data_IF_683673380512
#
_entry.id   IF_683673380512
#
_cell.length_a   1.000
_cell.length_b   1.000
_cell.length_c   1.000
_cell.angle_alpha   90.00
_cell.angle_beta   90.00
_cell.angle_gamma   90.00
#
_symmetry.space_group_name_H-M   'P 1'
#
loop_
_entity.id
_entity.type
_entity.pdbx_description
1 polymer ?
#
# COMPACT_ATOMS: atom_id res chain seq x y z
N UNK A 1 2.35 -2.44 29.95
CA UNK A 1 2.77 -3.59 28.43
C UNK A 1 1.91 -4.57 29.02
N UNK A 2 0.96 -5.21 28.37
CA UNK A 2 -0.02 -5.99 28.23
C UNK A 2 1.02 -7.12 27.84
N UNK A 3 1.32 -8.28 28.27
CA UNK A 3 2.10 -9.13 27.74
C UNK A 3 1.18 -10.31 26.81
N UNK A 4 -0.11 -10.31 26.34
CA UNK A 4 -0.46 -10.94 25.85
C UNK A 4 0.47 -11.64 24.61
N UNK A 5 0.69 -12.81 24.06
CA UNK A 5 0.87 -13.15 22.86
C UNK A 5 0.01 -12.66 21.72
N UNK A 6 0.45 -12.47 20.48
CA UNK A 6 -0.25 -11.89 19.90
C UNK A 6 0.43 -12.68 18.78
N UNK A 7 -0.51 -13.28 17.76
CA UNK A 7 -0.26 -14.24 16.85
C UNK A 7 0.57 -13.78 15.36
N UNK A 8 -0.02 -12.20 15.20
CA UNK A 8 1.05 -11.25 14.18
C UNK A 8 2.28 -11.10 14.46
N UNK A 9 2.63 -11.24 15.66
CA UNK A 9 3.99 -11.19 15.81
C UNK A 9 4.68 -12.08 14.98
N UNK A 10 4.15 -13.25 14.84
CA UNK A 10 4.61 -14.71 14.59
C UNK A 10 4.66 -15.01 12.73
N UNK A 11 3.09 -14.60 12.71
CA UNK A 11 2.39 -14.64 11.32
C UNK A 11 2.66 -13.62 10.25
N UNK A 12 3.94 -13.31 10.04
CA UNK A 12 4.55 -11.74 9.65
C UNK A 12 4.35 -12.03 7.75
N UNK A 13 3.98 -13.13 7.48
CA UNK A 13 4.29 -13.48 5.73
C UNK A 13 2.69 -12.64 5.00
N UNK A 14 2.70 -11.90 4.33
CA UNK A 14 1.80 -11.73 3.39
C UNK A 14 0.83 -13.11 2.74
N UNK A 15 1.09 -14.41 2.94
CA UNK A 15 -0.47 -15.62 3.13
C UNK A 15 -0.60 -15.87 4.35
N UNK A 16 0.04 -15.18 5.48
CA UNK A 16 -0.62 -15.35 6.69
C UNK A 16 -1.92 -13.83 7.06
N UNK A 17 -1.69 -12.42 6.68
CA UNK A 17 -2.48 -11.75 6.16
C UNK A 17 -3.59 -12.34 5.13
N UNK A 18 -3.64 -12.99 3.76
CA UNK A 18 -4.33 -13.55 3.16
C UNK A 18 -5.28 -14.14 3.93
N UNK A 19 -4.65 -14.93 4.79
CA UNK A 19 -6.04 -15.96 5.49
C UNK A 19 -6.62 -15.33 6.42
N UNK A 20 -6.10 -13.99 7.48
CA UNK A 20 -7.11 -13.39 8.26
C UNK A 20 -7.81 -12.33 6.55
N UNK A 21 -7.69 -12.31 5.94
CA UNK A 21 -8.52 -11.67 5.03
C UNK A 21 -9.72 -12.71 4.90
N UNK A 22 -9.45 -13.63 4.22
CA UNK A 22 -10.39 -14.55 3.94
C UNK A 22 -11.53 -15.40 5.03
N UNK A 23 -10.71 -15.13 6.37
CA UNK A 23 -11.41 -15.50 7.22
C UNK A 23 -12.55 -14.39 7.79
N UNK A 24 -11.84 -12.83 7.73
CA UNK A 24 -12.96 -11.77 8.48
C UNK A 24 -14.08 -11.63 7.25
N UNK A 25 -13.51 -12.11 5.23
CA UNK A 25 -14.82 -11.80 4.53
C UNK A 25 -16.03 -13.07 4.94
N UNK A 26 -15.38 -14.23 5.87
CA UNK A 26 -16.64 -15.20 5.90
C UNK A 26 -17.47 -15.06 6.64
N UNK A 27 -16.90 -14.00 7.85
CA UNK A 27 -17.80 -13.67 8.75
C UNK A 27 -18.93 -12.43 8.21
N UNK A 28 -18.78 -11.86 7.49
CA UNK A 28 -19.93 -11.41 6.30
C UNK A 28 -20.94 -11.72 5.81
N UNK A 29 -21.00 -13.42 6.11
CA UNK A 29 -22.19 -14.17 5.09
C UNK A 29 -23.12 -13.83 6.35
N UNK A 30 -24.67 -13.46 5.91
CA UNK A 30 -25.39 -13.50 7.10
C UNK A 30 -26.19 -14.74 7.87
N UNK A 31 -25.36 -16.09 7.47
CA UNK A 31 -25.06 -17.32 8.27
C UNK A 31 -24.43 -16.80 9.88
N UNK A 32 -23.46 -16.63 9.71
CA UNK A 32 -22.40 -16.07 10.65
C UNK A 32 -23.10 -14.70 11.54
N UNK A 33 -24.27 -14.16 11.55
CA UNK A 33 -24.82 -13.10 12.05
C UNK A 33 -25.12 -13.25 13.73
N UNK A 34 -25.30 -14.63 14.22
CA UNK A 34 -25.85 -15.00 15.33
C UNK A 34 -24.45 -15.00 16.37
N UNK A 35 -23.70 -16.18 15.84
CA UNK A 35 -22.13 -16.54 16.60
C UNK A 35 -21.56 -15.09 17.31
N UNK A 36 -20.97 -13.78 16.36
CA UNK A 36 -20.34 -13.31 17.08
C UNK A 36 -21.40 -11.90 16.24
N UNK A 37 -22.03 -10.99 16.69
CA UNK A 37 -22.35 -9.58 16.01
C UNK A 37 -21.72 -8.76 15.73
N UNK A 38 -20.92 -8.63 16.37
CA UNK A 38 -20.09 -7.29 16.61
C UNK A 38 -18.94 -7.44 15.29
N UNK A 39 -18.29 -8.87 14.83
CA UNK A 39 -17.98 -9.12 14.06
C UNK A 39 -18.00 -9.40 12.92
N UNK A 40 -19.27 -9.88 12.67
CA UNK A 40 -20.26 -9.90 11.90
C UNK A 40 -20.40 -8.89 11.12
N UNK A 41 -21.12 -7.35 12.15
CA UNK A 41 -21.31 -6.26 11.68
C UNK A 41 -19.93 -5.23 11.00
N UNK A 42 -18.58 -5.80 11.74
CA UNK A 42 -17.60 -5.15 11.20
C UNK A 42 -16.82 -5.83 9.60
N UNK A 43 -16.84 -7.01 9.59
CA UNK A 43 -17.02 -7.89 8.17
C UNK A 43 -17.93 -7.57 7.24
N UNK A 44 -19.06 -6.91 7.44
CA UNK A 44 -19.91 -6.16 6.61
C UNK A 44 -19.34 -4.34 6.33
N UNK A 45 -18.82 -4.03 7.11
CA UNK A 45 -18.27 -2.65 6.67
C UNK A 45 -16.75 -2.84 5.99
N UNK A 46 -16.25 -3.83 6.33
CA UNK A 46 -14.96 -4.10 5.79
C UNK A 46 -15.34 -5.02 4.44
N UNK A 47 -16.12 -5.40 4.09
CA UNK A 47 -16.65 -5.58 2.52
C UNK A 47 -17.23 -4.64 1.65
N UNK A 48 -18.09 -3.17 2.59
CA UNK A 48 -18.43 -2.29 2.17
C UNK A 48 -17.34 -0.95 1.36
N UNK A 49 -16.27 -1.88 2.36
CA UNK A 49 -15.17 -0.99 2.10
C UNK A 49 -14.07 -0.83 0.98
N UNK A 50 -14.04 -2.38 0.84
CA UNK A 50 -13.81 -3.22 -0.92
C UNK A 50 -14.56 -2.87 -1.47
N UNK A 51 -15.58 -2.82 -1.66
CA UNK A 51 -16.51 -2.67 -3.23
C UNK A 51 -17.01 -1.04 -3.10
N UNK A 52 -16.43 -0.20 -1.99
CA UNK A 52 -16.66 1.16 -2.34
C UNK A 52 -17.57 1.41 -2.19
N UNK A 53 -18.61 0.27 -1.46
CA UNK A 53 -19.96 0.62 -1.81
C UNK A 53 -21.18 0.48 -0.16
N UNK A 54 -20.82 1.89 0.56
CA UNK A 54 -21.25 1.98 1.95
C UNK A 54 -23.05 1.07 2.17
N UNK A 55 -23.68 1.32 1.02
CA UNK A 55 -24.95 1.22 1.55
C UNK A 55 -25.85 -0.22 0.84
N UNK A 56 -24.18 -1.38 0.59
CA UNK A 56 -24.69 -2.64 0.08
C UNK A 56 -24.85 -3.44 1.15
N UNK A 57 -26.34 -4.50 0.90
CA UNK A 57 -26.76 -5.51 1.59
C UNK A 57 -25.96 -6.48 1.32
N UNK A 58 -25.18 -7.29 2.33
CA UNK A 58 -24.52 -8.04 2.30
C UNK A 58 -25.49 -9.51 3.07
N UNK A 59 -25.65 -10.57 1.75
CA UNK A 59 -26.63 -11.57 2.41
C UNK A 59 -25.24 -13.05 2.33
N UNK A 60 -24.66 -13.12 0.92
CA UNK A 60 -23.59 -14.14 0.95
C UNK A 60 -22.35 -13.64 1.15
N UNK A 61 -21.12 -14.52 1.26
CA UNK A 61 -20.07 -13.95 0.47
C UNK A 61 -19.22 -15.50 0.71
N UNK A 62 -19.11 -16.03 -0.48
CA UNK A 62 -18.12 -17.23 -0.84
C UNK A 62 -16.48 -16.92 -0.71
N UNK A 63 -15.49 -17.34 0.14
CA UNK A 63 -14.21 -17.26 -0.17
C UNK A 63 -13.65 -18.76 -0.78
N UNK A 64 -12.54 -18.49 -1.86
CA UNK A 64 -11.85 -19.11 -2.50
C UNK A 64 -10.49 -19.39 -2.35
N UNK A 65 -10.31 -20.32 -1.34
CA UNK A 65 -8.68 -20.52 -1.19
C UNK A 65 -7.68 -20.68 -2.51
N UNK A 66 -6.61 -19.99 -2.85
CA UNK A 66 -5.28 -20.33 -3.85
C UNK A 66 -6.10 -20.66 -5.41
N UNK A 67 -7.47 -19.92 -5.68
CA UNK A 67 -8.12 -20.45 -6.73
C UNK A 67 -6.93 -19.41 -7.98
N UNK A 68 -6.59 -20.41 -8.85
CA UNK A 68 -5.32 -20.01 -9.92
C UNK A 68 -3.83 -18.71 -8.88
N UNK A 69 -3.86 -19.26 -8.14
CA UNK A 69 -2.90 -18.28 -7.56
C UNK A 69 -3.27 -17.00 -7.24
N UNK A 70 -3.96 -16.32 -7.17
CA UNK A 70 -5.20 -15.08 -6.17
C UNK A 70 -4.88 -15.49 -5.18
N UNK A 71 -4.33 -13.96 -4.40
CA UNK A 71 -3.62 -13.97 -3.26
C UNK A 71 -5.47 -14.20 -2.04
N UNK A 72 -6.29 -13.50 -2.50
CA UNK A 72 -7.77 -13.50 -1.90
C UNK A 72 -8.58 -13.49 -3.05
N UNK A 73 -9.32 -14.66 -3.18
CA UNK A 73 -10.58 -14.35 -3.80
C UNK A 73 -11.65 -14.85 -3.16
N UNK A 74 -12.98 -13.82 -3.57
CA UNK A 74 -13.78 -14.12 -2.78
C UNK A 74 -15.32 -13.49 -3.89
N UNK A 75 -16.78 -14.16 -3.65
CA UNK A 75 -17.99 -13.77 -4.12
C UNK A 75 -19.11 -13.27 -3.25
N UNK A 76 -19.45 -12.32 -3.54
CA UNK A 76 -20.27 -10.91 -2.76
C UNK A 76 -21.46 -11.45 -3.33
N UNK A 77 -22.89 -11.61 -2.86
CA UNK A 77 -24.17 -11.79 -3.15
C UNK A 77 -24.64 -12.65 -4.36
N UNK A 78 -23.65 -13.23 -5.00
CA UNK A 78 -23.19 -13.97 -6.17
C UNK A 78 -23.28 -12.85 -7.27
N UNK A 79 -22.89 -11.93 -6.92
CA UNK A 79 -23.28 -10.53 -8.08
C UNK A 79 -21.28 -9.82 -8.15
N UNK A 80 -20.79 -9.72 -7.30
CA UNK A 80 -19.65 -9.14 -7.31
C UNK A 80 -18.13 -10.07 -6.69
N UNK A 81 -17.70 -9.90 -7.53
CA UNK A 81 -16.21 -10.70 -7.48
C UNK A 81 -15.07 -9.77 -6.90
N UNK A 82 -14.25 -10.17 -6.05
CA UNK A 82 -13.61 -9.74 -4.97
C UNK A 82 -12.32 -10.27 -5.25
N UNK A 83 -11.13 -9.78 -6.07
CA UNK A 83 -9.38 -10.04 -6.26
C UNK A 83 -9.23 -9.14 -5.54
N UNK A 84 -8.14 -9.92 -4.54
CA UNK A 84 -7.03 -9.01 -3.63
C UNK A 84 -6.06 -9.54 -3.58
N UNK A 85 -4.80 -8.35 -4.10
CA UNK A 85 -3.19 -8.45 -4.22
C UNK A 85 -3.15 -7.96 -2.94
N UNK A 86 -2.46 -8.62 -1.61
CA UNK A 86 -1.79 -8.53 -0.89
C UNK A 86 -0.79 -8.28 -0.71
N UNK A 87 0.02 -6.79 -0.31
CA UNK A 87 0.93 -6.39 -0.25
C UNK A 87 1.33 -5.90 1.09
N UNK A 88 2.44 -6.61 1.56
CA UNK A 88 2.88 -5.64 2.93
C UNK A 88 4.25 -4.89 2.75
N UNK A 89 5.47 -5.27 2.59
CA UNK A 89 6.77 -5.29 2.84
C UNK A 89 6.88 -4.90 0.96
N UNK A 90 6.44 -5.82 -0.41
CA UNK A 90 6.76 -5.43 -1.23
C UNK A 90 6.04 -4.88 -2.07
N UNK A 91 5.94 -4.77 -3.63
CA UNK A 91 5.05 -3.80 -4.36
C UNK A 91 4.91 -4.83 -5.65
N UNK A 92 3.69 -4.26 -6.39
CA UNK A 92 3.63 -5.06 -7.43
C UNK A 92 4.62 -5.56 -8.13
N UNK A 93 4.40 -7.33 -8.26
CA UNK A 93 5.87 -7.19 -9.93
C UNK A 93 4.73 -8.18 -10.39
N UNK A 94 4.97 -7.22 -11.75
CA UNK A 94 4.88 -8.73 -13.26
C UNK A 94 3.39 -8.46 -13.40
N UNK A 95 2.30 -7.52 -13.22
CA UNK A 95 0.68 -7.29 -13.20
C UNK A 95 0.16 -8.60 -13.14
N UNK A 96 -0.03 -8.84 -11.26
CA UNK A 96 -0.76 -10.04 -10.87
C UNK A 96 -2.36 -9.09 -11.16
N UNK A 97 -2.73 -8.62 -11.06
CA UNK A 97 -3.66 -8.28 -10.89
C UNK A 97 -4.27 -8.26 -12.13
N UNK A 98 -3.84 -8.17 -13.01
CA UNK A 98 -4.05 -8.19 -14.44
C UNK A 98 -4.37 -9.78 -14.71
N UNK A 99 -3.25 -10.49 -14.69
CA UNK A 99 -3.71 -12.29 -14.81
C UNK A 99 -4.80 -12.68 -14.31
N UNK A 100 -5.06 -11.99 -12.94
CA UNK A 100 -5.66 -12.20 -12.19
C UNK A 100 -7.35 -12.27 -12.97
N UNK A 101 -7.69 -10.96 -13.06
CA UNK A 101 -8.85 -10.39 -13.89
C UNK A 101 -9.72 -11.14 -14.99
N UNK A 102 -7.79 -11.03 -16.34
CA UNK A 102 -8.09 -11.83 -17.27
C UNK A 102 -8.31 -13.20 -16.78
N UNK A 103 -8.08 -14.23 -15.86
CA UNK A 103 -8.51 -15.10 -15.66
C UNK A 103 -9.82 -15.57 -14.96
N UNK A 104 -10.17 -14.72 -14.19
CA UNK A 104 -11.68 -14.45 -13.80
C UNK A 104 -13.00 -14.47 -14.41
N UNK A 105 -12.34 -12.97 -15.46
CA UNK A 105 -13.54 -13.13 -17.20
C UNK A 105 -13.96 -14.06 -18.03
N UNK A 106 -12.33 -15.03 -17.95
CA UNK A 106 -12.18 -15.90 -18.98
C UNK A 106 -13.04 -16.97 -18.48
N UNK A 107 -13.64 -17.18 -17.42
CA UNK A 107 -15.12 -18.19 -16.74
C UNK A 107 -15.87 -18.07 -17.14
N UNK A 108 -16.67 -19.04 -17.58
CA UNK A 108 -18.12 -18.84 -17.62
C UNK A 108 -18.61 -18.45 -16.30
N UNK A 109 -18.68 -19.38 -15.68
CA UNK A 109 -19.28 -19.14 -14.08
C UNK A 109 -19.28 -17.49 -13.66
N UNK A 110 -18.08 -16.86 -13.88
CA UNK A 110 -17.27 -15.50 -13.48
C UNK A 110 -18.36 -14.24 -14.48
N UNK A 111 -18.13 -14.69 -15.39
CA UNK A 111 -18.79 -14.13 -16.30
C UNK A 111 -19.42 -12.62 -16.20
N UNK A 112 -20.25 -12.89 -15.34
CA UNK A 112 -21.53 -12.12 -15.43
C UNK A 112 -21.58 -11.61 -13.94
N UNK A 113 -20.24 -11.29 -13.63
CA UNK A 113 -19.77 -11.25 -11.95
C UNK A 113 -19.25 -9.78 -12.11
N UNK A 114 -19.43 -8.99 -11.67
CA UNK A 114 -19.32 -7.07 -11.27
C UNK A 114 -17.75 -7.12 -10.45
N UNK A 115 -16.67 -7.34 -11.28
CA UNK A 115 -15.03 -7.61 -11.22
C UNK A 115 -14.79 -6.34 -10.30
N UNK A 116 -14.10 -6.89 -8.71
CA UNK A 116 -13.67 -5.49 -8.12
C UNK A 116 -11.77 -5.85 -7.92
N UNK A 117 -10.78 -5.20 -8.73
CA UNK A 117 -9.43 -5.38 -8.32
C UNK A 117 -9.32 -4.50 -7.43
N UNK A 118 -8.26 -5.29 -6.34
CA UNK A 118 -7.94 -4.44 -5.15
C UNK A 118 -6.50 -4.39 -4.46
N UNK A 119 -5.77 -3.44 -4.78
CA UNK A 119 -4.34 -3.56 -4.12
C UNK A 119 -4.40 -3.23 -2.62
N UNK A 120 -4.13 -4.14 -2.01
CA UNK A 120 -4.93 -4.15 -0.43
C UNK A 120 -2.86 -4.15 0.28
N UNK A 121 -2.25 -2.86 0.63
CA UNK A 121 -0.88 -2.38 0.88
C UNK A 121 -1.15 -2.31 2.60
N UNK A 122 -1.01 -2.86 3.64
CA UNK A 122 -0.98 -2.66 4.77
C UNK A 122 0.60 -1.98 5.03
N UNK A 123 1.82 -2.38 4.26
CA UNK A 123 3.21 -1.77 4.95
C UNK A 123 3.28 -0.03 4.11
N UNK A 124 3.61 0.61 4.60
CA UNK A 124 3.96 2.26 3.71
C UNK A 124 4.59 1.95 2.94
N UNK A 125 4.21 3.20 1.93
CA UNK A 125 4.37 3.27 0.27
C UNK A 125 4.34 4.69 0.00
N UNK A 126 4.99 4.83 -0.64
CA UNK A 126 4.88 6.20 -1.30
C UNK A 126 3.74 6.76 -1.98
N UNK A 127 2.76 7.54 -1.96
CA UNK A 127 1.71 7.90 -2.80
C UNK A 127 1.78 8.14 -4.55
N UNK A 128 3.01 9.01 -4.69
CA UNK A 128 3.12 9.12 -5.66
C UNK A 128 3.50 7.69 -6.51
N UNK A 129 3.86 6.47 -5.69
CA UNK A 129 3.73 5.14 -6.38
C UNK A 129 2.29 4.51 -6.19
N UNK A 130 2.06 4.56 -5.51
CA UNK A 130 0.05 4.18 -5.48
C UNK A 130 -0.59 4.72 -6.10
N UNK A 131 -0.77 6.36 -6.30
CA UNK A 131 -0.78 6.61 -7.63
C UNK A 131 -0.74 6.35 -9.13
N UNK A 132 0.65 6.35 -9.44
CA UNK A 132 1.29 5.92 -10.79
C UNK A 132 0.43 4.01 -10.98
N UNK A 133 0.64 3.39 -10.08
CA UNK A 133 -0.35 2.05 -9.95
C UNK A 133 -1.48 2.65 -10.44
N UNK A 134 -2.18 3.00 -9.77
CA UNK A 134 -4.12 3.54 -9.97
C UNK A 134 -4.19 3.85 -11.30
N UNK A 135 -3.12 4.94 -11.95
CA UNK A 135 -3.23 5.72 -12.81
C UNK A 135 -2.80 4.33 -14.34
N UNK A 136 -2.22 4.02 -14.13
CA UNK A 136 -1.57 2.57 -14.74
C UNK A 136 -2.96 1.98 -15.38
N UNK A 137 -3.03 1.21 -13.89
CA UNK A 137 -4.31 0.04 -14.10
C UNK A 137 -5.51 0.74 -14.49
N UNK A 138 -5.88 1.73 -14.40
CA UNK A 138 -7.25 2.70 -14.89
C UNK A 138 -7.69 2.71 -16.36
N UNK A 139 -5.99 2.98 -17.06
CA UNK A 139 -5.79 3.47 -17.94
C UNK A 139 -6.01 2.39 -18.71
N UNK A 140 -5.53 1.29 -18.38
CA UNK A 140 -5.47 -0.19 -19.59
C UNK A 140 -6.61 -0.82 -19.26
N UNK A 141 -7.18 -0.20 -18.19
CA UNK A 141 -8.54 -1.68 -17.68
C UNK A 141 -9.59 -0.48 -17.65
N UNK A 142 -10.30 0.46 -18.50
CA UNK A 142 -10.95 1.71 -18.16
C UNK A 142 -12.65 1.20 -17.86
N UNK A 143 -13.13 -0.32 -18.01
CA UNK A 143 -14.07 -1.10 -17.28
C UNK A 143 -13.97 -2.06 -16.31
N UNK A 144 -12.69 -1.60 -15.39
CA UNK A 144 -12.41 -2.46 -14.60
C UNK A 144 -12.69 -1.32 -12.88
N UNK A 145 -13.31 -1.65 -11.95
CA UNK A 145 -13.05 -1.48 -10.49
C UNK A 145 -12.25 -1.72 -10.01
N UNK A 146 -10.84 -0.56 -9.87
CA UNK A 146 -10.20 -1.13 -9.26
C UNK A 146 -9.55 0.05 -8.30
N UNK A 147 -8.87 -0.30 -7.02
CA UNK A 147 -9.30 0.18 -5.98
C UNK A 147 -7.78 0.01 -5.07
N UNK A 148 -7.64 0.90 -4.37
CA UNK A 148 -6.16 0.68 -3.54
C UNK A 148 -6.83 0.79 -1.71
N UNK A 149 -6.29 -0.19 -1.32
CA UNK A 149 -6.67 -0.25 -0.05
C UNK A 149 -5.54 -0.03 1.26
N UNK A 150 -5.54 0.92 1.89
CA UNK A 150 -4.62 1.11 2.86
C UNK A 150 -4.42 0.54 4.31
N UNK A 151 -3.59 0.68 5.22
CA UNK A 151 -3.40 0.27 6.20
C UNK A 151 -4.22 1.01 7.48
N UNK A 152 -4.30 2.18 6.91
CA UNK A 152 -5.30 3.44 7.53
C UNK A 152 -6.83 3.23 7.30
N UNK A 153 -7.23 2.88 6.14
CA UNK A 153 -8.76 2.80 5.30
C UNK A 153 -8.99 1.51 6.25
N UNK A 154 -8.69 0.65 6.53
CA UNK A 154 -8.42 -1.19 7.37
C UNK A 154 -9.04 -0.94 9.01
N UNK A 155 -7.71 0.43 9.28
CA UNK A 155 -7.89 0.48 10.92
C UNK A 155 -8.90 0.86 11.07
N UNK A 156 -9.60 2.93 9.82
CA UNK A 156 -10.92 2.86 10.11
C UNK A 156 -12.52 2.32 10.26
N UNK A 157 -12.07 1.18 9.80
CA UNK A 157 -13.45 0.24 9.87
C UNK A 157 -13.02 -0.64 11.18
N UNK A 158 -11.54 -1.57 11.33
CA UNK A 158 -11.60 -2.51 12.78
C UNK A 158 -11.47 -2.13 13.46
N UNK A 159 -10.61 -0.56 14.10
CA UNK A 159 -11.55 0.14 15.06
C UNK A 159 -12.50 0.66 15.79
N UNK A 160 -13.58 0.11 14.70
CA UNK A 160 -14.73 1.01 15.45
C UNK A 160 -15.37 -0.30 15.76
N UNK A 161 -14.90 -1.79 16.14
CA UNK A 161 -15.32 -2.68 16.23
C UNK A 161 -15.47 -2.79 17.62
N UNK A 162 -16.48 -3.77 18.09
CA UNK A 162 -16.39 -3.85 19.41
C UNK A 162 -16.31 -5.47 20.19
N UNK A 163 -16.17 -6.42 18.95
CA UNK A 163 -15.88 -7.48 19.12
C UNK A 163 -14.68 -7.85 20.30
N UNK A 164 -14.60 -8.80 21.02
CA UNK A 164 -13.73 -9.81 21.53
C UNK A 164 -12.72 -10.93 21.09
N UNK A 165 -13.12 -11.15 19.87
CA UNK A 165 -12.70 -12.38 19.04
C UNK A 165 -10.90 -12.25 19.33
N UNK A 166 -10.32 -12.87 19.44
CA UNK A 166 -9.27 -13.05 19.74
C UNK A 166 -8.14 -12.59 18.58
N UNK A 167 -8.52 -13.23 17.78
CA UNK A 167 -7.94 -13.33 16.27
C UNK A 167 -8.08 -12.05 15.48
N UNK A 168 -9.14 -11.75 15.79
CA UNK A 168 -9.98 -9.85 15.23
C UNK A 168 -8.49 -9.17 16.33
N UNK A 169 -8.75 -9.33 17.02
CA UNK A 169 -7.93 -8.33 17.74
C UNK A 169 -6.23 -7.92 18.35
N UNK A 170 -6.50 -9.59 17.81
CA UNK A 170 -4.67 -9.70 17.51
C UNK A 170 -4.28 -8.63 16.01
N UNK A 171 -4.79 -8.99 15.01
CA UNK A 171 -4.67 -8.19 13.71
C UNK A 171 -4.78 -7.12 14.09
N UNK A 172 -5.91 -6.21 14.43
CA UNK A 172 -5.91 -4.96 14.80
C UNK A 172 -5.06 -4.59 15.32
N UNK A 173 -4.62 -4.75 16.58
CA UNK A 173 -3.35 -4.44 17.47
C UNK A 173 -1.97 -4.41 16.70
N UNK A 174 -1.70 -5.78 15.46
CA UNK A 174 -0.66 -5.74 15.03
C UNK A 174 -0.77 -4.45 13.80
N UNK A 175 -2.05 -4.35 13.32
CA UNK A 175 -1.70 -3.13 12.07
C UNK A 175 -1.60 -1.46 13.10
N UNK A 176 -2.15 -1.95 13.85
CA UNK A 176 -1.81 -0.18 15.12
C UNK A 176 -0.65 -0.19 15.70
N UNK A 177 -0.01 -1.20 15.95
CA UNK A 177 1.45 -1.39 16.25
C UNK A 177 2.42 -0.64 15.05
N UNK A 178 2.20 -1.16 13.60
CA UNK A 178 2.75 -0.84 12.52
C UNK A 178 2.00 0.65 12.35
N UNK A 179 1.36 1.33 12.34
CA UNK A 179 0.83 2.96 12.80
C UNK A 179 1.47 3.65 13.35
N UNK A 180 1.35 2.91 14.97
CA UNK A 180 2.33 3.35 15.68
C UNK A 180 3.85 4.11 15.61
N UNK A 181 4.65 3.37 15.06
CA UNK A 181 5.87 2.98 14.62
C UNK A 181 5.80 4.06 13.39
N UNK A 182 5.06 3.62 12.15
CA UNK A 182 4.71 5.13 11.73
C UNK A 182 4.66 6.36 11.67
N UNK A 183 3.80 6.40 12.87
CA UNK A 183 3.67 7.79 13.32
C UNK A 183 4.39 8.36 14.39
N UNK A 184 5.59 7.82 14.89
CA UNK A 184 6.44 8.04 16.00
C UNK A 184 7.66 9.24 15.46
N UNK A 185 7.64 9.93 14.60
CA UNK A 185 7.98 10.51 14.18
C UNK A 185 7.90 12.18 14.71
N UNK A 186 6.57 12.40 14.99
CA UNK A 186 5.88 13.18 15.44
C UNK A 186 6.19 13.45 16.99
N UNK A 187 6.49 12.17 17.51
CA UNK A 187 6.41 12.20 19.24
C UNK A 187 7.79 11.87 19.71
N UNK A 188 8.98 11.49 18.93
CA UNK A 188 10.33 11.18 19.47
C UNK A 188 11.26 12.16 18.24
N UNK A 189 12.68 12.59 19.44
CA UNK A 189 13.64 12.94 18.61
C UNK A 189 13.88 12.29 17.45
N UNK A 190 14.49 13.24 16.54
CA UNK A 190 15.06 12.69 14.97
C UNK A 190 15.87 11.67 15.12
N UNK A 191 17.25 11.73 16.67
CA UNK A 191 18.33 10.44 16.68
C UNK A 191 17.74 9.09 16.94
N UNK A 192 16.50 8.97 17.35
CA UNK A 192 15.57 8.01 17.83
C UNK A 192 14.79 7.53 16.49
N UNK A 193 14.23 8.19 15.32
CA UNK A 193 14.02 7.40 14.50
C UNK A 193 14.02 6.16 14.37
N UNK A 194 13.25 5.14 13.92
CA UNK A 194 13.57 4.10 13.43
C UNK A 194 12.99 4.20 11.78
N UNK A 195 12.88 2.92 11.09
CA UNK A 195 12.82 2.74 9.67
C UNK A 195 11.27 3.19 9.34
N UNK A 196 10.64 3.22 10.11
CA UNK A 196 8.95 3.36 9.94
C UNK A 196 9.16 4.74 10.41
N UNK A 197 9.41 5.54 11.41
CA UNK A 197 9.47 6.77 11.62
C UNK A 197 9.95 7.74 10.23
N UNK A 198 10.84 6.87 10.10
CA UNK A 198 11.49 7.84 8.22
C UNK A 198 10.30 7.83 7.28
N UNK A 199 10.01 6.45 6.76
CA UNK A 199 8.79 6.55 5.85
C UNK A 199 8.18 7.31 6.55
N UNK A 200 7.36 6.96 8.12
CA UNK A 200 6.03 8.24 7.80
C UNK A 200 6.19 9.61 7.76
N UNK A 201 7.57 10.14 8.09
CA UNK A 201 7.97 11.39 8.02
C UNK A 201 7.83 11.80 6.69
N UNK A 202 8.73 11.05 5.65
CA UNK A 202 8.46 11.33 3.79
C UNK A 202 7.18 10.51 3.16
N UNK A 203 5.76 10.31 4.16
CA UNK A 203 4.74 10.44 3.69
C UNK A 203 4.04 11.62 4.10
N UNK A 204 4.07 12.18 5.10
CA UNK A 204 3.72 13.37 5.54
C UNK A 204 4.50 14.55 4.61
N UNK A 205 5.78 14.30 4.36
CA UNK A 205 6.59 14.95 3.22
C UNK A 205 5.69 15.24 1.94
N UNK A 206 5.40 14.11 1.29
CA UNK A 206 5.03 13.54 -0.03
C UNK A 206 3.79 14.49 0.17
N UNK A 207 3.03 14.72 1.29
CA UNK A 207 1.48 14.68 1.55
C UNK A 207 1.45 16.37 1.74
N UNK A 208 2.46 16.92 2.69
CA UNK A 208 2.55 18.71 2.46
C UNK A 208 2.91 18.98 1.44
N UNK A 209 4.26 18.67 0.79
CA UNK A 209 4.64 19.32 -0.62
C UNK A 209 3.87 18.91 -2.04
N UNK A 210 2.84 17.91 -2.11
CA UNK A 210 1.46 17.60 -2.72
C UNK A 210 2.61 17.23 -4.23
N UNK A 211 4.02 16.57 -3.97
CA UNK A 211 5.17 16.57 -4.80
C UNK A 211 5.81 15.49 -4.07
N UNK A 212 6.96 14.73 -5.06
CA UNK A 212 7.70 14.10 -4.65
C UNK A 212 7.57 12.99 -4.60
N UNK A 213 9.09 11.91 -4.12
CA UNK A 213 8.59 10.47 -4.15
C UNK A 213 9.31 9.98 -3.41
N UNK A 214 9.75 8.88 -2.51
CA UNK A 214 10.44 8.57 -1.69
C UNK A 214 10.73 6.68 -1.52
N UNK A 215 11.80 5.94 -1.46
CA UNK A 215 11.65 4.81 -1.16
C UNK A 215 13.60 4.77 -0.70
N UNK A 216 13.48 3.12 -0.77
CA UNK A 216 14.96 2.39 -0.88
C UNK A 216 15.72 2.82 -1.84
N UNK A 217 17.38 3.47 -1.33
CA UNK A 217 18.71 3.28 -2.18
C UNK A 217 19.55 2.71 -2.16
N UNK A 218 19.70 1.46 -2.73
CA UNK A 218 20.37 0.49 -2.72
C UNK A 218 22.02 1.48 -3.11
N UNK A 219 22.84 1.15 -2.29
CA UNK A 219 24.47 1.21 -2.44
C UNK A 219 25.50 0.51 -1.94
N UNK A 220 26.73 0.13 -2.28
CA UNK A 220 27.56 -0.38 -1.91
C UNK A 220 27.73 -0.63 -0.22
N UNK A 221 27.36 0.84 0.12
CA UNK A 221 27.27 0.92 2.06
C UNK A 221 26.38 -0.06 2.64
N UNK A 222 25.59 -0.49 2.15
CA UNK A 222 23.77 -1.07 2.65
C UNK A 222 22.96 0.30 2.59
N UNK A 223 23.01 1.15 1.68
CA UNK A 223 21.85 2.04 1.36
C UNK A 223 21.44 2.80 2.13
N UNK A 224 19.92 3.66 2.03
CA UNK A 224 19.54 4.81 2.59
C UNK A 224 18.15 4.67 2.13
N UNK A 225 17.41 5.32 2.90
CA UNK A 225 15.87 5.71 2.84
C UNK A 225 16.24 7.66 2.20
N UNK A 226 15.58 7.32 1.03
CA UNK A 226 15.75 8.71 -0.13
C UNK A 226 14.46 9.01 0.33
N UNK A 227 14.18 10.55 0.00
CA UNK A 227 13.08 11.04 -0.40
C UNK A 227 13.25 12.34 -1.26
N UNK A 228 12.88 12.02 -2.44
CA UNK A 228 13.32 13.40 -3.92
C UNK A 228 11.95 13.92 -4.57
N UNK A 229 12.63 15.30 -4.77
CA UNK A 229 11.46 16.02 -5.28
C UNK A 229 12.24 17.48 -5.76
N UNK A 230 11.50 18.29 -6.59
CA UNK A 230 11.54 18.86 -7.21
C UNK A 230 12.69 19.32 -8.58
N UNK A 231 12.12 18.71 -9.23
CA UNK A 231 12.49 18.52 -10.29
C UNK A 231 12.71 19.36 -11.90
N UNK A 232 14.02 19.75 -11.91
CA UNK A 232 14.26 20.75 -12.77
C UNK A 232 15.00 20.82 -13.82
N UNK A 233 14.58 20.82 -14.83
CA UNK A 233 15.59 21.08 -16.47
C UNK A 233 16.86 21.71 -16.15
N UNK A 234 17.92 21.79 -16.38
CA UNK A 234 19.03 22.89 -17.07
C UNK A 234 18.18 23.95 -18.07
N UNK A 235 17.98 25.05 -18.24
CA UNK A 235 17.48 25.90 -19.05
C UNK A 235 18.63 25.51 -20.34
N UNK A 236 20.04 25.32 -20.27
CA UNK A 236 21.13 25.44 -21.60
C UNK A 236 20.96 23.89 -21.62
N UNK A 237 20.57 22.80 -20.91
CA UNK A 237 20.59 21.27 -21.49
C UNK A 237 19.75 20.40 -20.69
N UNK A 238 18.41 19.93 -22.04
CA UNK A 238 17.73 19.55 -21.36
C UNK A 238 17.72 18.11 -21.27
N UNK A 239 18.81 17.41 -21.22
CA UNK A 239 18.98 16.00 -20.98
C UNK A 239 19.82 16.04 -19.55
N UNK A 240 19.75 16.78 -19.03
CA UNK A 240 20.33 16.95 -17.09
C UNK A 240 19.25 17.59 -16.25
N UNK A 241 18.73 16.96 -15.95
CA UNK A 241 17.70 17.26 -14.19
C UNK A 241 18.29 17.51 -13.15
N UNK A 242 18.23 18.52 -12.48
CA UNK A 242 18.32 18.68 -10.99
C UNK A 242 17.50 18.44 -10.17
N UNK A 243 17.90 17.96 -9.14
CA UNK A 243 16.63 17.59 -8.23
C UNK A 243 17.29 17.97 -6.37
N UNK A 244 16.53 18.17 -5.67
CA UNK A 244 16.68 17.75 -4.14
C UNK A 244 16.24 15.82 -3.67
N UNK A 245 17.25 16.02 -2.94
CA UNK A 245 17.41 14.98 -2.31
C UNK A 245 17.36 14.47 -0.90
N UNK A 246 16.70 14.58 0.13
CA UNK A 246 17.04 13.83 1.47
C UNK A 246 17.27 12.64 1.77
N UNK A 247 18.49 12.39 2.02
CA UNK A 247 19.10 11.10 2.50
C UNK A 247 18.80 11.63 4.15
N UNK A 248 17.91 11.08 4.53
CA UNK A 248 17.55 10.82 6.53
C UNK A 248 18.20 12.51 7.18
N UNK A 249 19.32 12.33 7.19
CA UNK A 249 19.92 13.69 7.70
C UNK A 249 20.85 14.15 6.93
N UNK A 250 20.63 14.24 5.59
CA UNK A 250 21.47 15.17 4.54
C UNK A 250 20.62 15.59 3.50
N UNK A 251 20.69 16.79 3.22
CA UNK A 251 19.72 17.44 2.04
C UNK A 251 20.95 17.79 0.81
N UNK A 252 20.65 16.89 -0.09
CA UNK A 252 21.58 16.84 -1.26
C UNK A 252 20.68 17.59 -2.21
N UNK A 253 21.42 18.28 -3.12
CA UNK A 253 21.59 18.43 -4.59
C UNK A 253 21.90 17.47 -5.24
N UNK A 254 20.57 16.93 -6.29
CA UNK A 254 21.11 16.21 -7.42
C UNK A 254 21.33 16.12 -8.95
N UNK A 255 21.92 15.77 -9.59
CA UNK A 255 22.03 15.73 -10.89
C UNK A 255 21.37 14.42 -11.94
N UNK A 256 20.56 14.28 -12.77
CA UNK A 256 20.30 12.56 -13.45
C UNK A 256 20.27 13.66 -15.13
N UNK A 257 21.52 12.62 -15.53
CA UNK A 257 21.66 12.46 -17.26
C UNK A 257 20.85 11.64 -17.76
N UNK A 258 19.80 12.26 -18.75
CA UNK A 258 18.98 11.14 -19.47
C UNK A 258 19.94 10.63 -20.42
N UNK A 259 19.81 9.41 -20.37
CA UNK A 259 20.52 8.64 -21.45
C UNK A 259 21.88 7.57 -21.29
N UNK A 260 22.73 8.49 -19.82
CA UNK A 260 23.70 7.17 -19.55
C UNK A 260 24.71 8.65 -19.08
N UNK A 261 25.95 7.43 -18.70
CA UNK A 261 26.80 8.41 -17.61
C UNK A 261 28.09 9.01 -17.93
N UNK A 262 28.12 9.11 -19.59
CA UNK A 262 29.60 9.18 -20.26
C UNK A 262 29.75 10.95 -19.64
N UNK A 263 29.06 11.85 -19.04
CA UNK A 263 29.07 13.52 -18.68
C UNK A 263 29.10 13.67 -17.61
N UNK A 264 28.31 12.88 -16.29
CA UNK A 264 28.05 13.24 -15.19
C UNK A 264 29.15 14.19 -14.56
N UNK A 265 30.21 13.77 -14.69
CA UNK A 265 31.21 14.71 -13.79
C UNK A 265 31.47 16.24 -14.58
N UNK A 266 31.61 16.25 -15.26
CA UNK A 266 31.19 17.94 -16.39
C UNK A 266 30.27 18.55 -15.98
N UNK A 267 28.75 18.48 -15.75
CA UNK A 267 28.28 18.50 -15.22
C UNK A 267 27.99 19.04 -13.31
N UNK A 268 28.53 18.00 -12.69
CA UNK A 268 28.60 18.76 -11.51
C UNK A 268 29.44 19.73 -11.07
N UNK A 269 30.90 20.02 -12.29
CA UNK A 269 31.61 20.98 -12.11
C UNK A 269 30.92 21.82 -12.18
N UNK A 270 30.67 22.14 -13.32
CA UNK A 270 29.54 23.54 -13.56
C UNK A 270 28.66 23.96 -12.77
N UNK A 271 27.68 22.87 -11.95
CA UNK A 271 26.51 23.49 -11.18
C UNK A 271 27.62 24.07 -9.76
N UNK A 272 28.63 23.31 -9.65
CA UNK A 272 29.25 23.67 -8.50
C UNK A 272 29.50 25.36 -8.36
N UNK A 273 30.16 25.78 -10.05
CA UNK A 273 30.63 26.79 -9.86
C UNK A 273 29.60 28.07 -10.55
N UNK A 274 28.37 27.83 -10.41
CA UNK A 274 26.79 28.41 -11.03
C UNK A 274 26.98 28.83 -9.47
N UNK A 275 26.48 27.85 -8.62
CA UNK A 275 26.73 28.14 -7.10
C UNK A 275 28.00 28.50 -6.31
N UNK A 276 28.86 28.79 -6.81
CA UNK A 276 29.27 30.02 -5.66
C UNK A 276 29.35 31.17 -6.05
N UNK A 277 28.80 30.69 -7.55
CA UNK A 277 28.76 32.74 -8.31
C UNK A 277 28.02 33.62 -7.63
N UNK A 278 26.81 32.89 -6.93
CA UNK A 278 25.65 33.35 -6.02
C UNK A 278 25.85 33.50 -4.55
#
# INVERSE_FOLDING_TARGET
DNMKPNLFKFATSELSQDAFILWLLEWADSECATEDKALHETAQEFVRLLLNNKDLEINSVKCKKQEHHIDVFAIVNEEYALIIEDKTNTSEHGNQLKRYSEWVKGKEQYSELDLHCIYYKTGNESYAKLKRLEENYTKEYPEENFSIITREDVLSVLKQSTTTNAIFCDYTEHLQKIQDLTDSYLSLPIKKWSWEAWQGFYMALEKELQTGDWGYVANPSGGFLGFWWNWNSIASNTDVDIYLQLEEKKLCVKSYQKGGVENGYVYSSQLIELAREK
#
